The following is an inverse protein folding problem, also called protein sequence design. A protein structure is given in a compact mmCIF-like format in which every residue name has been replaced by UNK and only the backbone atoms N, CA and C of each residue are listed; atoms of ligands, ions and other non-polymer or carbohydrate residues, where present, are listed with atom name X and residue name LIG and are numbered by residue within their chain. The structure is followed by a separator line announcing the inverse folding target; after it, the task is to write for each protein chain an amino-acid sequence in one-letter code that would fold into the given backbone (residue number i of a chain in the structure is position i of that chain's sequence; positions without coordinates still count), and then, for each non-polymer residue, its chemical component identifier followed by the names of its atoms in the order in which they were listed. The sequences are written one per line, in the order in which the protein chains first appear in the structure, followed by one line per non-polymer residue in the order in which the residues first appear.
data_IF_661106467078
#
_entry.id   IF_661106467078
#
_cell.length_a   1.000
_cell.length_b   1.000
_cell.length_c   1.000
_cell.angle_alpha   90.00
_cell.angle_beta   90.00
_cell.angle_gamma   90.00
#
_symmetry.space_group_name_H-M   'P 1'
#
loop_
_entity.id
_entity.type
_entity.pdbx_description
1 polymer ?
#
# COMPACT_ATOMS: atom_id res chain seq x y z
N UNK A 1 -11.15 58.96 -55.42
CA UNK A 1 -12.82 58.57 -54.83
C UNK A 1 -12.59 58.23 -53.16
N UNK A 2 -12.78 58.90 -52.32
CA UNK A 2 -13.40 59.98 -52.03
C UNK A 2 -12.83 60.37 -50.70
N UNK A 3 -12.13 61.68 -50.32
CA UNK A 3 -12.57 62.50 -48.97
C UNK A 3 -12.56 61.70 -47.66
N UNK A 4 -11.29 62.36 -47.22
CA UNK A 4 -11.35 63.70 -46.06
C UNK A 4 -11.86 64.25 -45.48
N UNK A 5 -11.23 64.58 -44.35
CA UNK A 5 -11.78 66.07 -43.39
C UNK A 5 -12.84 65.22 -41.74
N UNK A 6 -11.60 65.36 -40.97
CA UNK A 6 -11.69 66.69 -39.92
C UNK A 6 -10.70 66.36 -38.59
N UNK A 7 -9.67 67.13 -38.65
CA UNK A 7 -9.95 68.59 -37.64
C UNK A 7 -9.44 67.96 -36.43
N UNK A 8 -8.11 68.34 -35.77
CA UNK A 8 -7.41 69.54 -35.54
C UNK A 8 -7.72 69.77 -34.09
N UNK A 9 -6.77 70.25 -33.33
CA UNK A 9 -6.45 71.16 -32.17
C UNK A 9 -5.40 70.98 -31.66
N UNK A 10 -4.37 71.97 -31.70
CA UNK A 10 -2.61 71.74 -31.49
C UNK A 10 -2.45 72.89 -29.68
N UNK A 11 -1.66 72.99 -29.20
CA UNK A 11 -0.94 73.70 -28.22
C UNK A 11 -1.28 73.06 -27.03
N UNK A 12 -0.03 73.27 -26.03
CA UNK A 12 0.76 74.01 -25.76
C UNK A 12 2.43 73.30 -24.96
N UNK A 13 3.02 73.83 -25.75
CA UNK A 13 4.83 73.72 -25.02
C UNK A 13 4.84 74.31 -23.74
N UNK A 14 5.27 73.68 -23.03
CA UNK A 14 6.63 74.25 -22.05
C UNK A 14 8.43 73.86 -21.86
N UNK A 15 9.30 74.48 -22.46
CA UNK A 15 10.09 73.75 -21.96
C UNK A 15 10.76 74.57 -20.60
N UNK A 16 12.41 74.00 -20.24
CA UNK A 16 13.32 74.06 -20.74
C UNK A 16 14.41 73.52 -19.58
N UNK A 17 15.75 72.69 -20.37
CA UNK A 17 17.08 72.40 -19.42
C UNK A 17 16.82 71.02 -18.72
N UNK A 18 17.96 70.32 -18.47
CA UNK A 18 19.45 70.27 -19.56
C UNK A 18 20.46 68.90 -18.61
N UNK A 19 21.19 68.93 -19.39
CA UNK A 19 22.29 67.94 -18.87
C UNK A 19 22.32 66.18 -19.47
N UNK A 20 23.00 65.66 -20.47
CA UNK A 20 22.83 64.74 -20.69
C UNK A 20 24.24 63.88 -19.58
N UNK A 21 24.03 63.23 -19.10
CA UNK A 21 25.37 61.97 -18.42
C UNK A 21 24.62 60.55 -18.79
N UNK A 22 25.35 59.84 -19.40
CA UNK A 22 25.17 58.21 -20.08
C UNK A 22 24.75 57.30 -18.67
N UNK A 23 24.03 56.61 -18.44
CA UNK A 23 23.38 55.66 -17.22
C UNK A 23 23.63 54.46 -17.83
N UNK A 24 23.97 53.50 -17.24
CA UNK A 24 23.99 51.70 -17.44
C UNK A 24 23.31 51.14 -17.89
N UNK A 25 23.79 50.32 -18.79
CA UNK A 25 22.94 49.16 -19.05
C UNK A 25 22.47 48.03 -17.71
N UNK A 26 21.21 47.87 -17.54
CA UNK A 26 20.65 47.38 -16.34
C UNK A 26 21.37 45.39 -16.68
N UNK A 27 22.24 45.36 -15.32
CA UNK A 27 23.02 43.66 -15.20
C UNK A 27 21.55 42.76 -15.01
N UNK A 28 21.38 41.39 -15.69
CA UNK A 28 20.72 40.78 -15.04
C UNK A 28 20.17 40.18 -13.90
N UNK A 29 18.83 40.82 -13.46
CA UNK A 29 17.79 40.80 -11.96
C UNK A 29 18.45 39.19 -11.60
N UNK A 30 18.56 38.84 -10.17
CA UNK A 30 18.99 37.99 -9.33
C UNK A 30 17.69 36.83 -9.41
N UNK A 31 17.97 35.68 -9.76
CA UNK A 31 17.04 34.27 -9.72
C UNK A 31 16.15 34.64 -8.21
N UNK A 32 15.02 34.03 -8.50
CA UNK A 32 14.39 34.51 -7.54
C UNK A 32 14.78 33.00 -6.66
N UNK A 33 14.90 32.77 -5.19
CA UNK A 33 14.94 31.67 -4.13
C UNK A 33 13.81 30.63 -4.80
N UNK A 34 14.01 29.20 -5.07
CA UNK A 34 13.26 28.23 -4.88
C UNK A 34 12.40 28.56 -3.73
N UNK A 35 10.87 27.84 -4.38
CA UNK A 35 10.25 28.15 -3.33
C UNK A 35 10.41 26.84 -2.35
N UNK A 36 11.02 27.61 -0.60
CA UNK A 36 11.13 26.49 0.35
C UNK A 36 10.21 25.31 0.72
N UNK A 37 10.35 24.20 0.09
CA UNK A 37 9.63 22.92 0.40
C UNK A 37 9.47 22.97 1.80
N UNK A 38 8.07 22.90 2.29
CA UNK A 38 8.24 22.73 3.42
C UNK A 38 8.27 21.02 3.65
N UNK A 39 8.97 21.10 4.78
CA UNK A 39 9.33 19.38 5.28
C UNK A 39 7.51 18.96 5.70
N UNK A 40 7.71 17.50 5.33
CA UNK A 40 6.12 17.09 5.71
C UNK A 40 6.22 17.36 7.60
N UNK A 41 5.36 18.17 8.09
CA UNK A 41 4.98 17.77 9.47
C UNK A 41 5.18 16.22 10.65
N UNK A 42 6.17 16.95 11.39
CA UNK A 42 6.47 15.61 12.02
C UNK A 42 5.17 15.03 12.94
N UNK A 43 5.22 13.73 12.46
CA UNK A 43 4.47 13.23 13.50
C UNK A 43 4.06 13.64 15.23
N UNK A 44 2.83 13.76 15.19
CA UNK A 44 3.04 14.03 16.81
C UNK A 44 3.42 12.97 17.86
N UNK A 45 3.96 13.04 18.57
CA UNK A 45 4.21 11.64 19.63
C UNK A 45 3.02 10.49 19.87
N UNK A 46 3.17 9.65 19.64
CA UNK A 46 2.38 8.40 20.15
C UNK A 46 2.88 7.71 21.39
N UNK A 47 2.15 7.93 22.24
CA UNK A 47 2.56 7.39 23.38
C UNK A 47 2.57 5.86 23.08
N UNK A 48 3.72 5.21 23.80
CA UNK A 48 4.48 3.88 23.54
C UNK A 48 3.40 2.89 24.19
N UNK A 49 3.31 2.41 22.58
CA UNK A 49 2.34 0.95 23.10
C UNK A 49 3.39 -0.03 23.52
N UNK A 50 2.94 -1.25 24.27
CA UNK A 50 3.88 -2.33 24.67
C UNK A 50 2.59 -3.53 23.98
N UNK A 51 2.75 -4.26 22.80
CA UNK A 51 1.90 -5.05 22.78
C UNK A 51 2.35 -6.43 23.56
N UNK A 52 1.38 -7.31 23.86
CA UNK A 52 1.48 -8.52 24.49
C UNK A 52 0.14 -9.17 23.95
N UNK A 53 0.47 -10.46 24.37
CA UNK A 53 -0.38 -11.82 23.94
C UNK A 53 -1.43 -11.52 24.73
N UNK A 54 -3.19 -11.02 24.01
CA UNK A 54 -4.29 -11.14 24.02
C UNK A 54 -5.29 -12.46 24.24
N UNK A 55 -5.31 -13.41 25.34
CA UNK A 55 -6.24 -14.67 25.52
C UNK A 55 -7.62 -13.50 26.22
N UNK A 56 -9.00 -13.94 25.69
CA UNK A 56 -10.20 -13.42 25.92
C UNK A 56 -10.98 -14.70 26.04
N UNK A 57 -12.09 -15.57 27.31
CA UNK A 57 -12.71 -16.32 27.06
C UNK A 57 -13.71 -15.90 27.77
N UNK A 58 -14.93 -15.78 26.94
CA UNK A 58 -16.74 -15.68 27.35
C UNK A 58 -17.60 -16.69 26.77
N UNK A 59 -18.27 -16.71 27.72
CA UNK A 59 -19.71 -17.60 26.83
C UNK A 59 -20.26 -17.20 25.46
N UNK A 60 -19.94 -16.20 25.24
CA UNK A 60 -19.98 -15.44 23.76
C UNK A 60 -19.14 -15.46 23.02
N UNK A 61 -18.17 -15.23 23.25
CA UNK A 61 -16.94 -15.31 22.32
C UNK A 61 -15.74 -16.02 22.76
N UNK A 62 -15.03 -15.70 21.81
CA UNK A 62 -13.21 -16.12 22.14
C UNK A 62 -12.46 -15.16 21.67
N UNK A 63 -11.33 -14.50 22.27
CA UNK A 63 -10.69 -13.86 21.22
C UNK A 63 -9.00 -14.31 21.81
N UNK A 64 -8.36 -14.65 20.90
CA UNK A 64 -6.54 -14.84 20.63
C UNK A 64 -5.98 -13.82 19.71
N UNK A 65 -5.01 -13.10 20.05
CA UNK A 65 -4.63 -12.20 19.25
C UNK A 65 -2.90 -12.44 20.04
N UNK A 66 -1.83 -13.13 19.13
CA UNK A 66 -0.57 -12.89 19.52
C UNK A 66 0.33 -12.40 18.95
N UNK A 67 1.21 -11.99 19.89
CA UNK A 67 2.19 -10.58 19.19
C UNK A 67 3.98 -11.16 18.91
N UNK A 68 4.62 -11.10 18.16
CA UNK A 68 6.07 -11.57 18.44
C UNK A 68 6.51 -10.31 18.88
N UNK A 69 7.60 -10.61 20.11
CA UNK A 69 7.98 -9.52 21.13
C UNK A 69 9.21 -8.32 20.69
N UNK A 70 9.26 -8.72 19.21
CA UNK A 70 10.17 -7.63 18.51
C UNK A 70 9.69 -6.99 17.97
N UNK A 71 8.16 -6.80 17.95
CA UNK A 71 7.69 -5.49 17.16
C UNK A 71 7.68 -4.49 18.05
N UNK A 72 7.79 -4.96 19.43
CA UNK A 72 7.72 -3.54 20.95
C UNK A 72 9.23 -2.93 20.22
N UNK A 73 9.92 -3.49 19.87
CA UNK A 73 11.66 -2.76 19.42
C UNK A 73 10.83 -0.68 18.60
N UNK A 74 9.78 -1.01 17.84
CA UNK A 74 9.10 0.17 17.12
C UNK A 74 7.79 0.92 17.65
N UNK A 75 8.10 1.66 18.97
CA UNK A 75 6.68 1.95 19.19
C UNK A 75 5.97 2.48 17.78
N UNK A 76 5.94 2.95 16.94
CA UNK A 76 5.37 3.53 16.08
C UNK A 76 4.65 2.53 15.12
N UNK A 77 5.36 0.91 14.80
CA UNK A 77 4.70 0.32 14.51
C UNK A 77 3.56 -0.47 15.12
N UNK A 78 3.85 -0.78 16.88
CA UNK A 78 3.67 -1.51 17.29
C UNK A 78 2.14 -0.71 17.94
N UNK A 79 2.07 0.76 17.86
CA UNK A 79 0.55 1.17 17.38
C UNK A 79 -0.28 1.11 16.16
N UNK A 80 0.27 1.11 14.81
CA UNK A 80 0.13 0.22 13.84
C UNK A 80 -1.02 -0.77 13.95
N UNK A 81 -0.23 -2.20 14.38
CA UNK A 81 -0.29 -3.16 14.79
C UNK A 81 -1.76 -3.42 15.83
N UNK A 82 -1.65 -2.15 16.80
CA UNK A 82 -2.41 -2.35 18.02
C UNK A 82 -3.60 -1.55 17.41
N UNK A 83 -3.74 -0.64 16.19
CA UNK A 83 -4.82 0.02 15.76
C UNK A 83 -5.96 -1.34 14.98
N UNK A 84 -4.97 -1.96 13.92
CA UNK A 84 -5.53 -3.38 13.42
C UNK A 84 -5.99 -4.27 14.00
N UNK A 85 -5.83 -4.47 15.16
CA UNK A 85 -6.02 -5.60 16.62
C UNK A 85 -7.54 -4.93 17.04
N UNK A 86 -7.27 -3.62 17.64
CA UNK A 86 -8.59 -2.74 18.00
C UNK A 86 -9.60 -3.02 16.93
N UNK A 87 -9.37 -2.43 15.78
CA UNK A 87 -10.64 -2.60 14.64
C UNK A 87 -11.50 -3.85 14.47
N UNK A 88 -10.37 -5.08 14.43
CA UNK A 88 -10.92 -6.88 14.62
C UNK A 88 -11.86 -7.00 15.83
N UNK A 89 -11.24 -6.22 17.02
CA UNK A 89 -12.03 -6.62 18.15
C UNK A 89 -12.94 -5.47 18.55
N UNK A 90 -13.77 -4.67 17.98
CA UNK A 90 -14.55 -3.97 17.88
C UNK A 90 -15.75 -4.18 17.14
N UNK A 91 -15.21 -5.14 15.89
CA UNK A 91 -16.47 -5.69 15.08
C UNK A 91 -16.77 -6.80 15.63
N UNK A 92 -16.28 -7.86 15.92
CA UNK A 92 -16.33 -8.70 16.73
C UNK A 92 -17.61 -7.92 18.02
N UNK A 93 -16.96 -7.06 18.72
CA UNK A 93 -17.99 -6.92 19.91
C UNK A 93 -18.88 -6.13 19.74
N UNK A 94 -19.14 -5.17 18.34
CA UNK A 94 -20.28 -5.05 17.72
C UNK A 94 -21.29 -6.19 17.51
N UNK A 95 -20.83 -7.05 16.64
CA UNK A 95 -21.33 -8.21 16.62
C UNK A 95 -22.33 -8.98 17.80
N UNK A 96 -21.19 -9.05 18.56
CA UNK A 96 -21.89 -9.80 20.01
C UNK A 96 -22.74 -9.32 20.69
N UNK A 97 -22.93 -7.64 20.64
CA UNK A 97 -23.92 -6.58 20.93
C UNK A 97 -25.23 -6.63 19.93
N UNK A 98 -24.82 -7.00 19.18
CA UNK A 98 -25.90 -7.12 18.18
C UNK A 98 -27.26 -8.28 18.15
N UNK A 99 -26.48 -9.94 18.79
CA UNK A 99 -26.66 -10.76 19.02
C UNK A 99 -28.22 -10.42 20.19
N UNK A 100 -28.13 -9.45 21.27
CA UNK A 100 -28.92 -9.21 22.24
C UNK A 100 -29.59 -10.57 22.98
N UNK A 101 -30.55 -10.59 23.61
CA UNK A 101 -30.41 -11.55 24.61
C UNK A 101 -30.94 -12.99 23.98
N UNK A 102 -31.07 -13.63 22.80
CA UNK A 102 -31.67 -14.99 22.39
C UNK A 102 -30.07 -15.33 21.85
N UNK A 103 -28.98 -14.96 22.21
CA UNK A 103 -28.00 -15.56 21.94
C UNK A 103 -27.52 -17.05 22.21
N UNK A 104 -28.12 -17.84 22.84
CA UNK A 104 -28.19 -19.23 23.11
C UNK A 104 -27.48 -20.17 22.25
N UNK A 105 -25.98 -20.49 23.02
CA UNK A 105 -25.69 -21.13 21.80
C UNK A 105 -24.74 -20.89 20.26
N UNK A 106 -25.03 -19.47 20.87
CA UNK A 106 -23.38 -18.93 19.33
C UNK A 106 -22.05 -18.59 20.24
N UNK A 107 -21.28 -18.76 19.51
CA UNK A 107 -20.14 -18.80 20.05
C UNK A 107 -19.27 -17.69 18.50
N UNK A 108 -19.33 -16.64 19.09
CA UNK A 108 -18.06 -16.05 18.29
C UNK A 108 -16.97 -16.10 18.33
N UNK A 109 -15.77 -15.75 17.41
CA UNK A 109 -14.73 -15.89 17.56
C UNK A 109 -13.68 -14.45 16.95
N UNK A 110 -12.33 -13.96 17.22
CA UNK A 110 -11.08 -13.76 16.94
C UNK A 110 -9.56 -14.15 17.15
N UNK A 111 -8.97 -14.54 15.93
CA UNK A 111 -7.84 -15.71 16.02
C UNK A 111 -6.81 -14.61 15.48
N UNK A 112 -6.00 -14.10 15.40
CA UNK A 112 -5.31 -12.57 14.74
C UNK A 112 -3.83 -13.47 15.41
N UNK A 113 -2.95 -13.63 14.44
CA UNK A 113 -1.38 -13.94 14.44
C UNK A 113 -0.29 -12.73 13.31
N UNK A 114 0.47 -12.45 14.42
CA UNK A 114 1.29 -11.31 13.72
C UNK A 114 2.82 -12.04 14.13
N UNK A 115 3.24 -12.52 13.14
CA UNK A 115 4.46 -12.88 12.10
C UNK A 115 5.66 -12.09 11.77
N UNK A 116 6.63 -11.58 12.01
CA UNK A 116 7.89 -11.52 11.66
C UNK A 116 8.59 -12.02 10.16
N UNK A 117 8.44 -11.68 9.08
CA UNK A 117 8.60 -11.96 7.89
C UNK A 117 9.92 -11.25 7.27
N UNK A 118 10.45 -9.87 8.16
CA UNK A 118 11.40 -9.74 7.88
C UNK A 118 12.30 -8.90 8.81
N UNK A 119 13.38 -8.97 9.12
CA UNK A 119 14.20 -8.01 10.00
C UNK A 119 15.63 -7.72 9.91
N UNK A 120 15.81 -6.10 9.16
CA UNK A 120 17.21 -5.75 9.06
C UNK A 120 16.44 -4.16 9.66
N UNK A 121 18.35 -3.98 9.34
CA UNK A 121 18.46 -2.52 9.64
C UNK A 121 17.52 -1.45 9.25
N UNK A 122 17.47 -1.68 8.18
CA UNK A 122 16.97 -0.50 7.13
C UNK A 122 15.04 -1.15 6.78
N UNK A 123 14.98 -1.90 7.00
CA UNK A 123 13.30 -2.78 6.78
C UNK A 123 12.88 -4.17 8.12
N UNK A 124 12.04 -3.68 8.59
CA UNK A 124 11.05 -4.49 9.34
C UNK A 124 9.93 -4.82 9.30
N UNK A 125 9.04 -6.07 8.77
CA UNK A 125 8.10 -6.31 7.78
C UNK A 125 7.35 -7.54 9.02
N UNK A 126 6.28 -7.54 9.04
CA UNK A 126 5.23 -8.39 9.97
C UNK A 126 3.77 -8.40 9.44
N UNK A 127 4.05 -9.83 8.92
CA UNK A 127 2.41 -10.40 8.32
C UNK A 127 1.14 -10.55 9.96
N UNK A 128 0.09 -10.47 9.47
CA UNK A 128 -0.97 -10.75 10.30
C UNK A 128 -1.92 -11.11 9.25
N UNK A 129 -2.50 -12.55 9.98
CA UNK A 129 -3.24 -13.81 9.37
C UNK A 129 -4.14 -13.94 10.43
N UNK A 130 -5.37 -14.72 10.30
CA UNK A 130 -6.61 -14.74 10.63
C UNK A 130 -7.70 -14.96 10.65
N UNK A 131 -8.54 -14.64 11.19
CA UNK A 131 -10.32 -15.09 10.90
C UNK A 131 -10.54 -14.13 12.32
N UNK A 132 -11.64 -13.21 11.85
CA UNK A 132 -13.19 -13.70 12.86
C UNK A 132 -14.48 -14.48 12.22
N UNK A 133 -14.99 -14.95 13.42
CA UNK A 133 -16.69 -15.49 12.92
C UNK A 133 -17.42 -14.98 14.04
N UNK A 134 -18.47 -14.38 13.20
CA UNK A 134 -19.30 -13.76 14.03
C UNK A 134 -21.07 -14.01 13.12
N UNK A 135 -20.73 -15.74 13.25
CA UNK A 135 -21.52 -16.57 12.43
C UNK A 135 -21.50 -16.54 10.87
N UNK A 136 -22.40 -17.54 10.38
CA UNK A 136 -23.08 -17.36 8.57
C UNK A 136 -22.13 -19.06 8.62
N UNK A 137 -21.60 -18.72 7.24
CA UNK A 137 -20.93 -20.26 7.05
C UNK A 137 -19.63 -20.59 6.89
N UNK A 138 -18.69 -19.40 7.15
CA UNK A 138 -17.64 -19.65 7.37
C UNK A 138 -16.79 -18.40 7.98
N UNK A 139 -15.58 -18.18 8.67
CA UNK A 139 -15.26 -16.80 9.24
C UNK A 139 -14.62 -15.71 8.27
N UNK A 140 -14.88 -14.92 8.39
CA UNK A 140 -14.18 -13.51 7.41
C UNK A 140 -12.35 -13.53 7.88
N UNK A 141 -11.88 -13.75 6.74
CA UNK A 141 -10.36 -13.77 6.93
C UNK A 141 -9.44 -12.52 7.26
N UNK A 142 -9.07 -12.26 8.28
CA UNK A 142 -7.56 -10.96 8.20
C UNK A 142 -6.85 -11.60 7.60
N UNK A 143 -5.97 -10.64 7.12
CA UNK A 143 -4.76 -10.72 6.13
C UNK A 143 -4.59 -9.23 6.17
N UNK A 144 -3.44 -8.85 7.00
CA UNK A 144 -2.61 -7.63 6.69
C UNK A 144 -1.26 -7.67 6.31
N UNK A 145 -0.58 -7.28 5.85
CA UNK A 145 1.10 -6.66 5.92
C UNK A 145 1.50 -5.59 6.32
N UNK A 146 2.96 -5.48 7.08
CA UNK A 146 3.14 -4.29 7.84
C UNK A 146 4.78 -4.24 7.00
N UNK A 147 4.93 -3.29 6.50
CA UNK A 147 6.79 -3.20 5.69
C UNK A 147 6.77 -1.63 6.33
N UNK A 148 7.57 -1.39 7.81
CA UNK A 148 7.98 -0.85 8.51
C UNK A 148 9.30 -0.34 8.30
N UNK A 149 9.75 0.87 7.66
CA UNK A 149 11.08 1.26 7.93
C UNK A 149 11.26 2.14 9.17
N UNK A 150 12.50 1.15 10.01
CA UNK A 150 12.47 1.30 11.01
C UNK A 150 13.58 2.83 11.06
N UNK A 151 14.28 3.09 9.90
CA UNK A 151 14.93 5.12 10.30
C UNK A 151 14.14 6.05 9.54
N UNK A 152 12.79 5.74 9.37
CA UNK A 152 11.94 6.81 8.84
C UNK A 152 10.68 6.59 10.00
N UNK A 153 10.51 5.63 10.94
CA UNK A 153 9.02 5.67 11.88
C UNK A 153 8.23 5.73 11.20
N UNK A 154 7.80 4.83 9.86
CA UNK A 154 6.66 4.71 9.12
C UNK A 154 6.35 3.17 8.75
N UNK A 155 5.50 2.91 8.18
CA UNK A 155 4.97 2.33 7.34
C UNK A 155 5.63 2.42 5.68
N UNK A 156 6.15 1.42 4.90
CA UNK A 156 6.38 1.48 3.35
C UNK A 156 4.68 1.51 2.85
N UNK A 157 4.15 2.10 2.25
CA UNK A 157 2.91 1.99 1.71
C UNK A 157 2.83 1.46 -0.20
N UNK A 158 2.38 1.00 -0.45
CA UNK A 158 2.37 0.92 -1.95
C UNK A 158 2.42 1.59 -2.76
N UNK A 159 1.49 2.79 -2.50
CA UNK A 159 1.62 4.27 -3.43
C UNK A 159 3.10 4.91 -3.04
N UNK A 160 3.61 5.08 -1.85
CA UNK A 160 4.92 5.83 -1.53
C UNK A 160 5.95 4.88 -2.69
N UNK A 161 5.97 3.75 -2.37
CA UNK A 161 6.84 2.49 -3.03
C UNK A 161 6.81 2.86 -4.65
N UNK A 162 5.63 2.78 -5.46
CA UNK A 162 5.64 3.11 -6.56
C UNK A 162 4.62 4.12 -6.90
N UNK A 163 4.91 5.41 -7.04
CA UNK A 163 4.22 6.75 -6.98
C UNK A 163 3.57 7.37 -8.54
N UNK A 164 4.25 6.03 -9.65
CA UNK A 164 3.56 6.39 -10.53
C UNK A 164 2.62 5.57 -11.23
N UNK A 165 1.13 5.93 -11.22
CA UNK A 165 0.33 4.79 -11.55
C UNK A 165 0.49 3.96 -12.85
N UNK A 166 1.26 4.63 -13.94
CA UNK A 166 1.98 2.98 -15.02
C UNK A 166 2.59 1.99 -14.61
N UNK A 167 3.25 2.18 -13.45
CA UNK A 167 4.06 1.04 -13.10
C UNK A 167 3.61 0.21 -12.59
N UNK A 168 2.22 0.22 -12.06
CA UNK A 168 1.57 -0.57 -11.39
C UNK A 168 0.88 -1.63 -12.99
N UNK A 169 1.12 -1.29 -14.14
CA UNK A 169 0.67 -1.74 -15.15
C UNK A 169 1.43 -3.34 -15.32
N UNK A 170 2.69 -3.15 -15.46
CA UNK A 170 3.78 -4.26 -15.46
C UNK A 170 3.52 -5.19 -14.31
N UNK A 171 3.89 -4.46 -12.91
CA UNK A 171 3.68 -4.73 -11.44
C UNK A 171 1.85 -5.92 -11.42
N UNK A 172 1.09 -5.77 -12.14
CA UNK A 172 0.21 -6.39 -11.76
C UNK A 172 -0.26 -7.16 -13.54
N UNK A 173 0.43 -7.03 -14.43
CA UNK A 173 1.03 -8.30 -15.40
C UNK A 173 2.14 -9.07 -15.03
N UNK A 174 2.81 -9.17 -14.31
CA UNK A 174 3.80 -10.22 -13.61
C UNK A 174 2.63 -10.75 -12.38
N UNK A 175 2.19 -10.20 -11.97
CA UNK A 175 1.52 -11.02 -10.89
C UNK A 175 -0.04 -11.72 -11.32
N UNK A 176 -0.39 -11.62 -12.62
CA UNK A 176 -1.41 -12.44 -13.22
C UNK A 176 -1.04 -13.37 -13.86
N UNK A 177 0.29 -13.08 -14.58
CA UNK A 177 0.74 -14.41 -15.24
C UNK A 177 1.00 -15.29 -14.09
N UNK A 178 1.34 -15.26 -12.98
CA UNK A 178 1.37 -16.26 -12.09
C UNK A 178 0.38 -16.83 -11.28
N UNK A 179 -0.67 -15.62 -11.22
CA UNK A 179 -1.47 -16.45 -10.43
C UNK A 179 -2.56 -17.31 -11.12
N UNK A 180 -2.44 -16.67 -12.75
CA UNK A 180 -3.18 -17.82 -13.83
C UNK A 180 -2.41 -19.26 -13.82
N UNK A 181 -1.13 -19.13 -13.83
CA UNK A 181 -0.02 -20.25 -13.66
C UNK A 181 -0.67 -20.75 -12.59
N UNK A 182 -0.84 -20.71 -11.17
CA UNK A 182 -1.19 -20.84 -10.36
C UNK A 182 -2.57 -21.80 -10.63
N UNK A 183 -3.99 -20.92 -10.88
CA UNK A 183 -5.55 -21.21 -11.07
C UNK A 183 -5.36 -22.44 -12.15
N UNK A 184 -4.55 -22.68 -13.23
CA UNK A 184 -4.35 -23.59 -13.99
C UNK A 184 -3.96 -24.64 -13.40
N UNK A 185 -2.75 -24.99 -12.74
CA UNK A 185 -2.28 -25.84 -11.82
C UNK A 185 -3.34 -26.67 -11.02
N UNK A 186 -4.40 -25.79 -10.09
CA UNK A 186 -5.35 -26.21 -9.26
C UNK A 186 -6.68 -26.87 -10.06
N UNK A 187 -6.53 -26.26 -11.06
CA UNK A 187 -8.00 -26.24 -11.95
C UNK A 187 -7.81 -27.97 -12.69
N UNK A 188 -6.35 -27.74 -13.21
CA UNK A 188 -5.72 -29.91 -13.58
C UNK A 188 -5.91 -30.55 -12.75
N UNK A 189 -5.47 -30.63 -11.41
CA UNK A 189 -6.02 -31.32 -10.61
C UNK A 189 -7.13 -31.42 -9.67
N UNK A 190 -8.17 -30.60 -9.97
CA UNK A 190 -9.23 -31.35 -9.44
C UNK A 190 -10.21 -32.02 -10.51
N UNK A 191 -9.34 -32.79 -11.61
CA UNK A 191 -9.82 -33.43 -12.55
C UNK A 191 -11.57 -33.02 -13.48
N UNK A 192 -11.80 -31.78 -13.25
CA UNK A 192 -13.14 -31.44 -14.09
C UNK A 192 -13.22 -31.49 -15.40
N UNK A 193 -14.69 -32.06 -15.42
CA UNK A 193 -15.34 -31.95 -16.86
C UNK A 193 -15.13 -31.16 -17.72
N UNK A 194 -14.95 -31.02 -18.89
CA UNK A 194 -14.24 -30.12 -19.72
C UNK A 194 -15.02 -28.53 -19.97
N UNK A 195 -16.37 -28.68 -19.59
CA UNK A 195 -17.10 -27.71 -19.57
C UNK A 195 -17.38 -27.22 -18.29
N UNK A 196 -17.21 -28.10 -16.91
CA UNK A 196 -16.70 -27.06 -15.76
C UNK A 196 -15.36 -26.84 -15.79
N UNK A 197 -14.76 -26.57 -16.39
CA UNK A 197 -13.18 -27.11 -16.13
C UNK A 197 -12.99 -25.67 -16.90
N UNK A 198 -13.81 -25.57 -17.92
CA UNK A 198 -14.00 -23.96 -18.76
C UNK A 198 -14.31 -22.80 -18.01
N UNK A 199 -15.23 -23.26 -17.52
CA UNK A 199 -16.25 -22.58 -16.61
C UNK A 199 -15.63 -21.53 -15.10
N UNK A 200 -14.98 -22.48 -14.25
CA UNK A 200 -13.73 -22.35 -13.14
C UNK A 200 -13.18 -21.68 -13.88
N UNK A 201 -11.81 -21.80 -14.85
CA UNK A 201 -10.99 -21.08 -15.48
C UNK A 201 -12.14 -19.56 -15.88
N UNK A 202 -12.73 -19.68 -16.44
CA UNK A 202 -13.19 -17.99 -17.01
C UNK A 202 -13.41 -17.01 -15.59
N UNK A 203 -14.42 -17.81 -14.56
CA UNK A 203 -14.70 -17.24 -13.52
C UNK A 203 -13.38 -16.78 -12.25
N UNK A 204 -12.59 -17.54 -12.50
CA UNK A 204 -11.25 -17.51 -11.70
C UNK A 204 -10.49 -16.26 -12.20
N UNK A 205 -10.41 -16.21 -13.01
CA UNK A 205 -9.55 -15.20 -14.48
C UNK A 205 -10.40 -13.90 -14.37
N UNK A 206 -11.70 -13.91 -14.48
CA UNK A 206 -12.47 -12.35 -13.44
C UNK A 206 -11.58 -11.77 -12.77
N UNK A 207 -12.14 -12.62 -11.39
CA UNK A 207 -11.71 -12.21 -10.21
C UNK A 207 -10.03 -12.09 -9.81
N UNK A 208 -9.01 -12.54 -10.74
CA UNK A 208 -7.99 -12.46 -11.05
C UNK A 208 -7.58 -11.17 -11.68
N UNK A 209 -8.22 -10.76 -12.98
CA UNK A 209 -8.39 -9.65 -13.54
C UNK A 209 -8.83 -7.83 -12.57
N UNK A 210 -9.58 -8.67 -11.84
CA UNK A 210 -10.25 -7.62 -11.04
C UNK A 210 -9.25 -7.13 -9.82
N UNK A 211 -9.24 -7.86 -9.21
CA UNK A 211 -8.11 -8.30 -7.87
C UNK A 211 -6.85 -7.77 -7.80
N UNK A 212 -6.24 -7.62 -9.39
CA UNK A 212 -5.06 -6.89 -10.02
C UNK A 212 -4.96 -6.29 -10.31
N UNK A 213 -6.29 -5.21 -10.10
CA UNK A 213 -6.22 -3.49 -10.68
C UNK A 213 -4.81 -3.25 -10.78
N UNK A 214 -4.15 -2.61 -12.18
CA UNK A 214 -3.22 -1.48 -11.91
C UNK A 214 -3.18 -0.59 -11.17
N UNK A 215 -3.16 -0.72 -9.97
CA UNK A 215 -3.23 0.70 -9.04
C UNK A 215 -2.74 -0.04 -7.58
N UNK A 216 -2.19 0.87 -6.44
CA UNK A 216 -1.68 0.54 -5.50
C UNK A 216 -2.70 -0.18 -4.62
N UNK A 217 -3.47 -0.05 -4.10
CA UNK A 217 -4.81 -0.44 -3.22
C UNK A 217 -4.78 -2.01 -3.64
N UNK A 218 -4.71 -2.48 -4.79
CA UNK A 218 -4.85 -3.68 -5.31
C UNK A 218 -3.73 -4.30 -5.14
N UNK A 219 -2.58 -4.00 -4.44
CA UNK A 219 -1.05 -4.44 -4.01
C UNK A 219 -1.06 -4.06 -2.99
N UNK A 220 -1.47 -3.56 -1.74
CA UNK A 220 -1.54 -3.09 -0.42
C UNK A 220 -1.14 -4.28 0.59
N UNK A 221 -0.70 -5.09 0.01
CA UNK A 221 -0.65 -6.36 1.44
C UNK A 221 0.47 -6.83 0.52
N UNK A 222 1.69 -6.73 0.39
CA UNK A 222 3.13 -7.06 0.43
C UNK A 222 4.45 -7.41 1.33
N UNK A 223 5.02 -8.08 1.02
CA UNK A 223 6.25 -8.12 1.89
C UNK A 223 7.40 -8.68 1.14
N UNK A 224 8.49 -8.02 1.70
CA UNK A 224 9.86 -8.15 1.11
C UNK A 224 10.39 -9.33 0.93
N UNK A 225 10.62 -10.02 -0.12
CA UNK A 225 12.07 -11.15 -0.09
C UNK A 225 12.94 -10.96 -0.04
N UNK A 226 13.51 -11.34 1.12
CA UNK A 226 15.10 -10.64 0.88
C UNK A 226 16.63 -12.09 0.71
N UNK A 227 17.19 -11.28 -0.18
CA UNK A 227 18.19 -11.87 -0.84
C UNK A 227 19.35 -12.38 0.56
N UNK A 228 20.61 -12.98 0.44
CA UNK A 228 21.55 -12.97 1.35
C UNK A 228 22.32 -11.91 2.26
N UNK A 229 22.28 -10.46 1.14
CA UNK A 229 22.59 -9.15 1.62
C UNK A 229 21.65 -8.42 2.58
N UNK A 230 19.92 -8.93 3.30
CA UNK A 230 19.18 -8.24 3.50
C UNK A 230 18.31 -7.50 2.70
N UNK A 231 19.04 -7.38 1.28
CA UNK A 231 18.17 -6.33 0.34
C UNK A 231 17.35 -6.72 -0.39
N UNK A 232 16.19 -6.19 -0.69
CA UNK A 232 14.86 -7.08 -1.23
C UNK A 232 15.52 -7.42 -3.03
N UNK A 233 15.28 -8.73 -3.07
CA UNK A 233 15.26 -9.70 -4.50
C UNK A 233 13.84 -9.96 -4.71
N UNK A 234 13.01 -9.65 -4.28
CA UNK A 234 11.49 -9.56 -5.00
C UNK A 234 10.48 -8.71 -3.58
N UNK A 235 9.08 -8.47 -4.42
CA UNK A 235 8.05 -8.42 -3.45
C UNK A 235 7.03 -9.26 -3.58
N UNK A 236 6.60 -10.68 -2.58
CA UNK A 236 5.62 -10.75 -2.62
C UNK A 236 4.39 -10.49 -2.08
N UNK A 237 3.95 -10.21 -2.61
CA UNK A 237 2.01 -9.48 -3.07
C UNK A 237 1.00 -10.22 -2.50
N UNK A 238 0.71 -10.61 -1.45
CA UNK A 238 -0.66 -11.36 -0.73
C UNK A 238 -2.10 -11.19 -1.27
N UNK A 239 -3.12 -11.95 -1.93
CA UNK A 239 -4.39 -11.45 -1.96
C UNK A 239 -4.91 -12.33 -0.80
N UNK A 240 -5.69 -11.54 -0.13
CA UNK A 240 -6.64 -12.62 0.89
C UNK A 240 -7.38 -13.02 -0.05
N UNK A 241 -8.59 -14.12 0.56
CA UNK A 241 -9.70 -14.71 0.13
C UNK A 241 -10.81 -13.77 -0.36
N UNK A 242 -10.93 -14.10 -1.46
CA UNK A 242 -12.01 -13.38 -2.00
C UNK A 242 -11.51 -12.09 -3.12
N UNK A 243 -9.99 -11.34 -3.12
CA UNK A 243 -9.84 -10.80 -4.19
C UNK A 243 -9.07 -11.42 -5.17
N UNK A 244 -8.71 -12.55 -5.53
CA UNK A 244 -8.12 -13.04 -6.61
C UNK A 244 -8.70 -14.54 -6.61
N UNK A 245 -9.58 -14.77 -5.84
CA UNK A 245 -9.98 -16.44 -5.86
C UNK A 245 -10.90 -16.40 -5.20
N UNK A 246 -11.91 -17.56 -5.07
CA UNK A 246 -13.07 -17.47 -4.03
C UNK A 246 -12.60 -17.94 -2.86
N UNK A 247 -13.10 -18.27 -1.84
CA UNK A 247 -12.89 -18.45 -0.40
C UNK A 247 -11.96 -20.02 -0.27
N UNK A 248 -12.42 -21.14 -1.18
CA UNK A 248 -12.41 -21.97 -0.87
C UNK A 248 -10.98 -22.17 -1.50
N UNK A 249 -9.94 -21.23 -1.88
CA UNK A 249 -8.90 -21.21 -2.82
C UNK A 249 -7.95 -20.68 -1.21
N UNK A 250 -8.20 -20.29 -0.12
CA UNK A 250 -7.87 -19.41 0.81
C UNK A 250 -6.82 -18.27 0.24
N UNK A 251 -6.05 -17.50 0.86
CA UNK A 251 -4.58 -16.97 -0.01
C UNK A 251 -3.67 -17.18 -0.97
N UNK A 252 -3.78 -16.24 -1.57
CA UNK A 252 -3.09 -16.57 -2.82
C UNK A 252 -1.88 -15.52 -2.95
N UNK A 253 -0.91 -15.95 -3.56
CA UNK A 253 0.42 -14.98 -3.41
C UNK A 253 0.91 -15.03 -5.21
N UNK A 254 1.43 -13.95 -5.32
CA UNK A 254 2.62 -13.41 -6.77
C UNK A 254 3.60 -12.92 -6.27
N UNK A 255 4.72 -13.29 -6.77
CA UNK A 255 6.35 -12.85 -6.22
C UNK A 255 6.85 -12.06 -7.61
N UNK A 256 6.84 -10.49 -7.49
CA UNK A 256 7.60 -9.72 -8.32
C UNK A 256 9.15 -9.51 -8.32
N UNK A 257 10.02 -9.66 -8.97
CA UNK A 257 11.20 -10.01 -8.59
C UNK A 257 11.62 -7.96 -9.06
N UNK A 258 12.54 -8.10 -8.05
CA UNK A 258 13.39 -6.47 -7.78
C UNK A 258 13.77 -5.63 -9.49
N UNK A 259 14.09 -6.59 -9.99
CA UNK A 259 14.33 -6.32 -11.58
C UNK A 259 13.12 -5.62 -12.32
N UNK A 260 12.01 -6.25 -12.30
CA UNK A 260 10.50 -5.51 -12.92
C UNK A 260 9.89 -4.29 -11.67
N UNK A 261 10.20 -4.57 -10.54
CA UNK A 261 10.01 -3.87 -9.53
C UNK A 261 10.93 -2.23 -9.81
N UNK A 262 12.21 -2.26 -9.76
CA UNK A 262 13.17 -1.00 -9.48
C UNK A 262 12.67 -0.01 -10.38
N UNK A 263 12.85 -0.32 -11.55
CA UNK A 263 11.68 1.19 -13.25
C UNK A 263 11.25 1.87 -12.31
N UNK A 264 10.44 1.39 -11.66
CA UNK A 264 9.13 2.07 -11.05
C UNK A 264 9.38 2.27 -9.29
N UNK A 265 10.16 1.38 -8.74
CA UNK A 265 10.50 2.43 -7.36
C UNK A 265 11.29 3.81 -7.52
N UNK A 266 10.07 4.52 -6.16
CA UNK A 266 10.56 5.79 -6.12
C UNK A 266 11.64 5.79 -5.39
N UNK A 267 12.65 6.90 -6.07
CA UNK A 267 14.05 7.17 -5.99
C UNK A 267 14.87 6.67 -4.44
N UNK A 268 13.99 7.11 -3.40
CA UNK A 268 14.37 6.94 -1.67
C UNK A 268 14.46 5.50 -1.29
N UNK A 269 13.61 4.69 -2.04
CA UNK A 269 13.37 3.55 -1.54
C UNK A 269 14.29 2.15 -2.54
N UNK A 270 14.83 2.97 -3.46
CA UNK A 270 15.93 1.80 -4.66
C UNK A 270 16.78 1.02 -4.21
N UNK A 271 17.49 1.73 -2.85
CA UNK A 271 18.37 1.13 -1.86
C UNK A 271 17.86 -0.02 -1.56
N UNK A 272 16.91 -0.15 -0.78
CA UNK A 272 16.12 -1.03 -0.14
C UNK A 272 16.34 -2.51 -1.24
N UNK A 273 16.69 -2.36 -2.50
CA UNK A 273 16.27 -3.34 -3.37
C UNK A 273 17.93 -4.25 -3.65
N UNK A 274 17.62 -5.07 -4.11
CA UNK A 274 19.15 -5.64 -4.90
C UNK A 274 18.75 -5.17 -5.93
N UNK A 275 20.46 -4.56 -6.54
CA UNK A 275 20.41 -4.77 -8.25
C UNK A 275 20.15 -5.53 -8.99
N UNK A 276 19.78 -5.35 -10.32
CA UNK A 276 19.31 -6.91 -11.02
C UNK A 276 21.02 -7.81 -11.10
N UNK A 277 20.75 -8.61 -11.23
CA UNK A 277 22.35 -9.16 -11.47
C UNK A 277 22.53 -8.98 -12.76
N UNK A 278 23.56 -8.30 -13.09
CA UNK A 278 24.07 -8.26 -14.36
C UNK A 278 24.46 -9.14 -14.93
N UNK A 279 23.33 -9.68 -15.42
CA UNK A 279 23.30 -10.98 -16.21
C UNK A 279 23.42 -12.36 -15.68
N UNK A 280 22.11 -13.09 -15.85
CA UNK A 280 22.49 -14.63 -16.64
C UNK A 280 20.82 -14.87 -17.51
#
# INVERSE_FOLDING_TARGET
MDRLERAVAVLLLLALAGCRDQAPSPSPTGSAPPPAVQAPDAPAPREPVVLEDLVETNPRYIIGISYPPEVNRYPGLAAELKAYSDAARQDLMDAVAALGDDADGMLYDLALEYTVVADTPEIFAVAADGSSFTGGAHGAPLIARFVWLPRHDRLLTADALVPDPAGWEEIARHAREQLHAALSQRVDADELEPAERARVVRAAGRMIEEGTAAEADSFSEFEPVLGPDGRIVALRFVFPPYQVGPYSDGVQAAEVPARVLLPHVAAEYRALFAEPDAAQ
#
